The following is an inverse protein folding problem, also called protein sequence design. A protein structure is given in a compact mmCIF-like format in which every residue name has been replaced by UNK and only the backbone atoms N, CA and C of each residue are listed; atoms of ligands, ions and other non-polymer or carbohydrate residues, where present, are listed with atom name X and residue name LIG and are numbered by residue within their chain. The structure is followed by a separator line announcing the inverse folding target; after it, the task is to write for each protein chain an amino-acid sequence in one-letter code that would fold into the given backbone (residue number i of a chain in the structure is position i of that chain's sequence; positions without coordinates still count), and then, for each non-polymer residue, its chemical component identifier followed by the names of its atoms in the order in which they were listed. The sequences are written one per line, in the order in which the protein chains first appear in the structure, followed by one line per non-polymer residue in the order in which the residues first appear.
data_IF_043783623707
#
_entry.id   IF_043783623707
#
_cell.length_a   1.000
_cell.length_b   1.000
_cell.length_c   1.000
_cell.angle_alpha   90.00
_cell.angle_beta   90.00
_cell.angle_gamma   90.00
#
_symmetry.space_group_name_H-M   'P 1'
#
loop_
_entity.id
_entity.type
_entity.pdbx_description
1 polymer ?
#
# COMPACT_ATOMS: atom_id res chain seq x y z
N UNK A 1 -18.06 -7.64 7.72
CA UNK A 1 -18.02 -6.84 8.02
C UNK A 1 -17.45 -5.39 6.78
N UNK A 2 -18.25 -4.58 7.29
CA UNK A 2 -17.79 -3.04 5.64
C UNK A 2 -16.79 -2.67 6.64
N UNK A 3 -16.23 -1.60 5.88
CA UNK A 3 -14.91 -0.42 6.10
C UNK A 3 -16.00 0.25 7.70
N UNK A 4 -16.69 0.37 7.22
CA UNK A 4 -17.66 1.82 8.36
C UNK A 4 -17.87 0.64 10.34
N UNK A 5 -17.50 -0.35 10.07
CA UNK A 5 -17.63 -1.30 11.17
C UNK A 5 -16.30 -1.12 11.55
N UNK A 6 -14.78 -0.68 11.35
CA UNK A 6 -13.52 -0.90 10.96
C UNK A 6 -13.59 0.96 12.17
N UNK A 7 -13.77 1.16 12.63
CA UNK A 7 -13.60 2.58 12.98
C UNK A 7 -12.33 3.04 13.84
N UNK A 8 -12.04 2.36 14.61
CA UNK A 8 -10.10 2.21 15.02
C UNK A 8 -9.54 1.19 14.81
N UNK A 9 -8.40 1.50 14.82
CA UNK A 9 -6.99 0.29 14.94
C UNK A 9 -6.42 0.32 16.53
N UNK A 10 -6.31 -1.03 16.88
CA UNK A 10 -5.96 -1.76 18.02
C UNK A 10 -4.74 0.01 18.50
N UNK A 11 -4.56 -0.46 19.74
CA UNK A 11 -3.53 1.01 19.70
C UNK A 11 -1.95 0.42 19.66
N UNK A 12 -1.72 -0.85 19.58
CA UNK A 12 -1.02 -1.53 19.35
C UNK A 12 -0.51 -1.09 17.70
N UNK A 13 -1.27 -1.37 17.07
CA UNK A 13 -1.34 -1.23 15.12
C UNK A 13 -0.62 -0.30 15.11
N UNK A 14 1.06 -0.77 14.41
CA UNK A 14 2.14 0.17 14.48
C UNK A 14 1.86 1.16 12.93
N UNK A 15 0.83 1.31 12.09
CA UNK A 15 0.50 2.11 11.55
C UNK A 15 -0.61 2.80 11.07
N UNK A 16 -1.33 2.78 10.34
CA UNK A 16 -2.54 4.41 10.30
C UNK A 16 -3.82 3.57 10.29
N UNK A 17 -4.81 4.07 10.06
CA UNK A 17 -6.38 3.72 10.49
C UNK A 17 -6.17 2.78 8.63
N UNK A 18 -6.11 3.48 7.76
CA UNK A 18 -6.67 2.94 6.20
C UNK A 18 -5.47 1.82 6.14
N UNK A 19 -4.33 1.97 6.78
CA UNK A 19 -3.34 0.66 6.59
C UNK A 19 -4.14 -0.63 7.25
N UNK A 20 -4.62 -0.14 8.58
CA UNK A 20 -5.50 -1.43 9.11
C UNK A 20 -6.21 -1.80 8.33
N UNK A 21 -7.33 -1.30 7.70
CA UNK A 21 -8.51 -1.76 7.00
C UNK A 21 -7.87 -2.40 5.90
N UNK A 22 -6.87 -1.79 5.36
CA UNK A 22 -6.07 -3.10 4.22
C UNK A 22 -5.60 -4.25 4.88
N UNK A 23 -4.80 -4.11 5.91
CA UNK A 23 -4.78 -5.08 6.17
C UNK A 23 -5.75 -6.19 6.99
N UNK A 24 -6.21 -5.83 7.02
CA UNK A 24 -7.97 -6.80 7.80
C UNK A 24 -8.66 -7.26 6.04
N UNK A 25 -8.80 -6.12 5.53
CA UNK A 25 -9.52 -6.68 4.19
C UNK A 25 -8.55 -8.04 3.62
N UNK A 26 -7.21 -7.71 3.40
CA UNK A 26 -6.67 -8.93 2.88
C UNK A 26 -6.47 -10.34 3.75
N UNK A 27 -6.25 -10.03 4.79
CA UNK A 27 -7.18 -11.69 5.71
C UNK A 27 -8.46 -11.89 5.39
N UNK A 28 -9.10 -10.93 5.03
CA UNK A 28 -10.56 -11.41 4.98
C UNK A 28 -10.72 -12.21 3.06
N UNK A 29 -9.73 -12.10 2.43
CA UNK A 29 -9.51 -12.94 1.22
C UNK A 29 -8.58 -13.56 1.17
N UNK A 30 -8.22 -14.55 2.47
CA UNK A 30 -7.59 -15.47 2.32
C UNK A 30 -6.39 -15.39 2.70
N UNK A 31 -5.95 -14.17 2.77
CA UNK A 31 -4.19 -13.83 2.71
C UNK A 31 -3.44 -14.21 4.13
N UNK A 32 -2.26 -14.81 4.23
CA UNK A 32 -2.09 -15.10 5.68
C UNK A 32 -0.71 -13.94 5.83
N UNK A 33 -1.14 -13.03 7.14
CA UNK A 33 0.36 -11.92 7.10
C UNK A 33 1.45 -12.66 7.63
N UNK A 34 1.42 -13.91 7.17
CA UNK A 34 2.81 -14.46 7.53
C UNK A 34 3.42 -14.95 6.30
N UNK A 35 2.53 -16.12 5.85
CA UNK A 35 2.84 -16.65 4.44
C UNK A 35 3.07 -16.29 3.31
N UNK A 36 1.69 -15.10 3.01
CA UNK A 36 1.29 -14.27 1.78
C UNK A 36 1.90 -13.26 2.00
N UNK A 37 1.81 -12.11 3.09
CA UNK A 37 2.66 -10.91 2.78
C UNK A 37 2.66 -10.23 4.27
N UNK A 38 4.14 -9.49 4.26
CA UNK A 38 4.18 -8.44 5.52
C UNK A 38 3.83 -7.58 5.22
N UNK A 39 3.73 -6.65 6.66
CA UNK A 39 3.24 -5.26 7.03
C UNK A 39 4.73 -4.51 6.65
N UNK A 40 4.99 -3.10 6.33
CA UNK A 40 5.81 -2.47 6.43
C UNK A 40 7.22 -3.07 6.52
N UNK A 41 7.29 -3.73 5.60
CA UNK A 41 8.83 -3.95 4.65
C UNK A 41 9.70 -3.17 4.29
N UNK A 42 10.70 -2.88 4.91
CA UNK A 42 12.06 -2.24 4.56
C UNK A 42 12.29 -2.69 2.88
N UNK A 43 12.95 -2.12 2.16
CA UNK A 43 13.02 -2.72 0.79
C UNK A 43 14.27 -1.81 0.34
N UNK A 44 15.58 -2.55 -0.22
CA UNK A 44 16.55 -1.83 -0.41
C UNK A 44 17.53 -0.96 0.35
N UNK A 45 17.20 -1.63 2.01
CA UNK A 45 17.78 -0.45 2.82
C UNK A 45 19.22 -0.62 2.96
N UNK A 46 20.05 0.23 2.74
CA UNK A 46 21.42 0.66 2.22
C UNK A 46 21.71 0.81 1.44
N UNK A 47 20.87 0.85 0.05
CA UNK A 47 20.72 1.40 -0.76
C UNK A 47 20.54 2.74 -1.08
N UNK A 48 19.43 3.33 -0.76
CA UNK A 48 19.15 4.94 -0.24
C UNK A 48 19.70 5.36 0.99
N UNK A 49 20.70 5.90 0.83
CA UNK A 49 21.73 6.89 1.49
C UNK A 49 21.17 7.39 3.11
N UNK A 50 19.50 7.58 2.77
CA UNK A 50 18.50 7.85 4.22
C UNK A 50 17.25 7.13 4.57
N UNK A 51 17.80 5.43 4.38
CA UNK A 51 16.77 4.97 4.92
C UNK A 51 16.17 4.66 3.69
N UNK A 52 16.12 3.34 3.40
CA UNK A 52 15.39 2.15 2.28
C UNK A 52 14.11 2.60 2.20
N UNK A 53 14.17 2.41 1.15
CA UNK A 53 12.05 2.29 1.08
C UNK A 53 11.31 1.38 1.97
N UNK A 54 9.65 1.99 2.28
CA UNK A 54 9.17 1.42 2.98
C UNK A 54 7.81 1.21 2.50
N UNK A 55 7.49 -0.36 2.21
CA UNK A 55 6.57 -0.55 1.37
C UNK A 55 5.43 -1.23 2.44
N UNK A 56 4.17 -0.60 2.95
CA UNK A 56 3.81 -0.75 3.49
C UNK A 56 3.13 -2.08 3.74
N UNK A 57 2.83 -2.86 1.98
CA UNK A 57 2.46 -4.42 1.96
C UNK A 57 3.83 -4.77 1.05
N UNK A 58 4.02 -5.75 1.64
CA UNK A 58 5.09 -6.33 0.50
C UNK A 58 4.77 -8.11 0.86
N UNK A 59 4.27 -8.41 -0.82
CA UNK A 59 3.81 -9.80 -0.72
C UNK A 59 4.75 -10.88 -0.76
N UNK A 60 4.60 -11.86 -0.89
CA UNK A 60 5.57 -13.36 -0.74
C UNK A 60 4.88 -14.36 -1.31
N UNK A 61 3.79 -13.55 -1.34
CA UNK A 61 2.78 -14.84 -2.64
C UNK A 61 1.44 -14.35 -3.09
N UNK A 62 1.31 -13.64 -4.07
CA UNK A 62 2.16 -13.63 -5.14
C UNK A 62 3.75 -12.60 -4.81
N UNK A 63 4.99 -13.09 -5.32
CA UNK A 63 6.14 -12.26 -5.19
C UNK A 63 6.33 -10.98 -6.14
N UNK A 64 5.74 -10.99 -6.79
CA UNK A 64 6.04 -9.53 -7.65
C UNK A 64 4.60 -8.37 -7.62
N UNK A 65 4.07 -8.71 -6.11
CA UNK A 65 3.32 -7.74 -5.93
C UNK A 65 3.72 -6.91 -4.68
N UNK A 66 3.32 -5.24 -4.62
CA UNK A 66 3.47 -4.49 -3.28
C UNK A 66 2.49 -3.44 -3.30
N UNK A 67 1.81 -3.06 -2.07
CA UNK A 67 1.00 -2.37 -1.86
C UNK A 67 1.23 -0.87 -0.93
N UNK A 68 1.09 -0.24 -1.41
CA UNK A 68 1.32 1.14 -0.63
C UNK A 68 -0.06 2.09 -0.33
N UNK A 69 -0.34 1.97 1.13
CA UNK A 69 -1.23 2.92 1.27
C UNK A 69 -0.61 4.97 0.95
N UNK A 70 -1.53 5.51 0.51
CA UNK A 70 -1.23 6.81 0.14
C UNK A 70 -2.18 7.71 0.74
N UNK A 71 -2.02 8.26 1.74
CA UNK A 71 -3.23 8.77 2.90
C UNK A 71 -2.88 10.55 2.34
N UNK A 72 -4.14 11.19 2.53
CA UNK A 72 -4.35 12.76 2.40
C UNK A 72 -4.91 13.21 0.80
N UNK A 73 -4.57 14.18 0.83
CA UNK A 73 -5.06 14.35 -0.49
C UNK A 73 -3.96 15.22 -1.22
N UNK A 74 -3.38 15.95 -0.27
CA UNK A 74 -2.57 17.15 -0.33
C UNK A 74 -0.88 16.30 -0.19
N UNK A 75 -1.04 15.03 -0.53
CA UNK A 75 0.18 14.33 -0.84
C UNK A 75 0.38 14.77 -2.27
N UNK A 76 -0.89 15.09 -3.01
CA UNK A 76 -0.98 15.10 -4.78
C UNK A 76 -0.64 16.75 -5.21
N UNK A 77 -0.55 17.33 -4.10
CA UNK A 77 -0.45 19.05 -4.44
C UNK A 77 1.32 19.28 -4.96
N UNK A 78 0.93 20.18 -6.12
CA UNK A 78 2.32 20.82 -6.51
C UNK A 78 3.68 19.86 -6.69
N UNK A 79 3.74 19.06 -7.41
CA UNK A 79 5.04 18.42 -7.34
C UNK A 79 5.31 18.00 -6.01
N UNK A 80 4.92 17.87 -5.29
CA UNK A 80 5.41 17.52 -3.84
C UNK A 80 6.13 16.10 -3.95
N UNK A 81 7.53 16.49 -2.84
CA UNK A 81 8.54 15.79 -2.49
C UNK A 81 8.35 14.17 -2.50
N UNK A 82 7.11 14.01 -1.68
CA UNK A 82 6.37 13.19 -1.37
C UNK A 82 5.83 12.41 -2.68
N UNK A 83 5.73 12.99 -3.80
CA UNK A 83 4.78 12.46 -4.75
C UNK A 83 6.00 11.71 -5.74
N UNK A 84 7.11 12.85 -6.04
CA UNK A 84 8.31 12.41 -6.60
C UNK A 84 9.37 11.05 -5.65
N UNK A 85 9.00 11.27 -4.43
CA UNK A 85 9.50 9.56 -3.65
C UNK A 85 8.79 8.33 -4.24
N UNK A 86 7.25 8.64 -4.09
CA UNK A 86 6.47 7.59 -4.44
C UNK A 86 7.07 7.11 -5.54
N UNK A 87 6.91 7.83 -6.72
CA UNK A 87 7.38 7.49 -8.14
C UNK A 87 8.80 6.79 -7.94
N UNK A 88 9.39 7.14 -7.35
CA UNK A 88 10.57 6.18 -7.22
C UNK A 88 10.76 5.50 -6.58
N UNK A 89 10.49 4.94 -6.32
CA UNK A 89 9.79 3.45 -4.89
C UNK A 89 9.47 2.84 -6.22
N UNK A 90 8.44 3.34 -6.68
CA UNK A 90 7.57 2.14 -7.87
C UNK A 90 8.66 1.72 -9.12
N UNK A 91 8.90 2.84 -8.99
CA UNK A 91 10.65 2.28 -10.70
C UNK A 91 11.40 1.63 -10.14
N UNK A 92 11.79 1.60 -9.09
CA UNK A 92 12.90 0.99 -8.53
C UNK A 92 12.69 -0.57 -8.09
N UNK A 93 11.44 -0.55 -7.49
CA UNK A 93 10.14 -2.15 -7.57
C UNK A 93 10.69 -2.76 -8.44
N UNK A 94 9.87 -1.79 -9.87
CA UNK A 94 9.97 -2.16 -11.14
C UNK A 94 11.05 -2.91 -11.71
N UNK A 95 12.29 -2.34 -11.63
CA UNK A 95 13.28 -2.82 -11.71
C UNK A 95 13.54 -4.32 -11.39
N UNK A 96 13.45 -4.12 -10.27
CA UNK A 96 13.29 -5.51 -9.09
C UNK A 96 11.85 -6.76 -9.94
N UNK A 97 11.26 -6.46 -10.73
CA UNK A 97 10.25 -7.57 -11.00
C UNK A 97 9.67 -7.40 -10.18
N UNK A 98 8.92 -6.40 -9.47
CA UNK A 98 7.78 -6.31 -8.45
C UNK A 98 7.14 -4.99 -8.87
N UNK A 99 5.68 -4.68 -9.12
CA UNK A 99 4.64 -4.19 -9.16
C UNK A 99 4.25 -3.39 -8.17
N UNK A 100 4.65 -2.03 -7.88
CA UNK A 100 4.24 -1.73 -6.73
C UNK A 100 2.74 -0.99 -6.74
N UNK A 101 1.52 -0.93 -6.32
CA UNK A 101 0.38 -0.79 -6.27
C UNK A 101 -0.34 0.23 -5.53
N UNK A 102 -0.61 1.47 -5.69
CA UNK A 102 -1.18 2.39 -4.92
C UNK A 102 -2.34 2.25 -4.63
N UNK A 103 -2.82 2.62 -3.15
CA UNK A 103 -4.37 2.81 -2.90
C UNK A 103 -4.32 3.74 -1.63
N UNK A 104 -5.19 4.59 -2.92
CA UNK A 104 -5.68 5.95 -2.13
C UNK A 104 -6.69 6.14 -0.87
N UNK A 105 -6.26 6.79 0.33
CA UNK A 105 -6.99 6.60 1.68
C UNK A 105 -8.44 6.56 1.28
N UNK A 106 -8.66 7.74 0.69
CA UNK A 106 -10.12 7.96 0.26
C UNK A 106 -11.04 6.79 -0.38
N UNK A 107 -10.34 5.96 -1.45
CA UNK A 107 -10.73 4.65 -1.77
C UNK A 107 -10.77 3.87 -0.96
N UNK A 108 -9.96 3.81 0.06
CA UNK A 108 -10.27 2.61 0.67
C UNK A 108 -11.36 2.86 1.95
N UNK A 109 -11.41 4.11 2.66
CA UNK A 109 -12.50 4.49 3.27
C UNK A 109 -13.29 4.11 2.90
N UNK A 110 -13.86 4.25 1.72
CA UNK A 110 -14.96 4.23 0.78
C UNK A 110 -15.46 2.64 0.21
N UNK A 111 -14.21 2.04 -0.08
CA UNK A 111 -14.80 0.96 -0.44
C UNK A 111 -13.61 0.06 -0.36
N UNK A 112 -13.46 -0.66 0.95
CA UNK A 112 -12.11 -1.90 0.97
C UNK A 112 -11.77 -2.38 0.22
N UNK A 113 -12.98 -3.16 -0.10
CA UNK A 113 -13.21 -4.82 -0.27
C UNK A 113 -12.69 -4.32 -1.84
N UNK A 114 -13.66 -3.37 -2.99
CA UNK A 114 -13.53 -3.25 -4.13
C UNK A 114 -11.97 -3.00 -4.18
N UNK A 115 -11.36 -1.88 -3.59
CA UNK A 115 -9.86 -1.72 -3.90
C UNK A 115 -9.00 -2.50 -3.52
N UNK A 116 -8.90 -2.97 -2.54
CA UNK A 116 -7.97 -3.86 -2.68
C UNK A 116 -8.53 -5.10 -3.16
N UNK A 117 -9.65 -5.02 -3.72
CA UNK A 117 -9.34 -6.61 -4.74
C UNK A 117 -8.98 -6.50 -6.13
N UNK A 118 -8.99 -5.09 -6.78
CA UNK A 118 -8.50 -4.60 -7.72
C UNK A 118 -7.01 -4.54 -7.91
N UNK A 119 -6.50 -3.95 -6.19
CA UNK A 119 -4.85 -4.27 -6.19
C UNK A 119 -4.41 -5.50 -6.11
N UNK A 120 -5.11 -6.38 -5.54
CA UNK A 120 -4.73 -7.34 -5.91
C UNK A 120 -4.63 -8.23 -7.40
N UNK A 121 -5.68 -7.61 -7.67
CA UNK A 121 -5.09 -8.15 -9.68
C UNK A 121 -4.63 -6.88 -10.64
N UNK A 122 -3.47 -6.49 -9.78
CA UNK A 122 -2.39 -5.31 -10.07
C UNK A 122 -3.06 -4.13 -10.70
N UNK A 123 -4.20 -3.65 -10.60
CA UNK A 123 -5.19 -2.69 -10.82
C UNK A 123 -5.21 -1.66 -9.88
N UNK A 124 -4.03 -0.60 -10.47
CA UNK A 124 -3.84 1.00 -9.58
C UNK A 124 -4.80 1.81 -9.96
N UNK A 125 -5.82 2.42 -9.08
CA UNK A 125 -6.58 2.85 -9.34
C UNK A 125 -6.64 4.62 -8.64
N UNK A 126 -5.51 4.90 -8.33
CA UNK A 126 -4.44 5.48 -7.41
C UNK A 126 -4.57 6.82 -8.62
N UNK A 127 -4.07 8.47 -7.84
CA UNK A 127 -3.59 9.20 -8.71
C UNK A 127 -2.78 9.18 -8.92
N UNK A 128 -1.38 8.45 -8.41
CA UNK A 128 -0.30 8.45 -8.57
C UNK A 128 -0.32 7.19 -10.06
N UNK A 129 -1.26 6.35 -10.09
CA UNK A 129 -1.43 5.59 -10.82
C UNK A 129 -1.78 5.78 -12.57
N UNK A 130 -2.51 7.41 -12.31
CA UNK A 130 -2.66 7.78 -13.75
C UNK A 130 -4.25 7.74 -13.50
N UNK A 131 -4.74 7.39 -12.57
CA UNK A 131 -6.18 7.91 -12.25
C UNK A 131 -7.09 6.59 -13.02
N UNK A 132 -6.52 5.32 -13.54
CA UNK A 132 -7.19 4.23 -14.23
C UNK A 132 -8.78 4.70 -14.67
#
# INVERSE_FOLDING_TARGET
MTTQQIQQAPTEWPGSLPEFIVFQTLIRFGKDPVLDFSFQTAVHVGRLEKGGLVIDFMFINPPDLAINVQGGFFHYEQGSPVIARDKMARAQLAGDGIQLIFVDEQDILEDAEGIVRDALRYIDRSVLGGGA
#
